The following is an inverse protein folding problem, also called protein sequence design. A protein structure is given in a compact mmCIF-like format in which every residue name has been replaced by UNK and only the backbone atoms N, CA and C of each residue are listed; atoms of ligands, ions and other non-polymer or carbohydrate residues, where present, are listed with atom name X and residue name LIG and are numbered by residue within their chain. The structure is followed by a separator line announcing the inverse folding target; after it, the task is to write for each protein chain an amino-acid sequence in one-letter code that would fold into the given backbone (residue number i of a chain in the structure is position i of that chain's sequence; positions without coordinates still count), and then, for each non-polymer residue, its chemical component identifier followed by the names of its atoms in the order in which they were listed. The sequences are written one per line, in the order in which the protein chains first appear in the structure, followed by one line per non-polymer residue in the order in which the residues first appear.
data_IF_159433611573
#
_entry.id   IF_159433611573
#
_cell.length_a   1.000
_cell.length_b   1.000
_cell.length_c   1.000
_cell.angle_alpha   90.00
_cell.angle_beta   90.00
_cell.angle_gamma   90.00
#
_symmetry.space_group_name_H-M   'P 1'
#
loop_
_entity.id
_entity.type
_entity.pdbx_description
1 polymer ?
#
# COMPACT_ATOMS: atom_id res chain seq x y z
N UNK A 1 -11.31 3.23 -1.98
CA UNK A 1 -9.92 3.82 -1.09
C UNK A 1 -9.66 3.58 -0.03
N UNK A 2 -8.97 3.53 0.72
CA UNK A 2 -8.93 3.26 1.78
C UNK A 2 -7.10 4.64 2.59
N UNK A 3 -7.30 4.87 3.27
CA UNK A 3 -6.54 6.01 3.78
C UNK A 3 -5.67 6.40 4.89
N UNK A 4 -4.89 5.91 5.40
CA UNK A 4 -4.44 6.18 7.35
C UNK A 4 -3.12 6.65 7.37
N UNK A 5 -3.07 7.33 8.30
CA UNK A 5 -1.37 7.54 8.95
C UNK A 5 -1.29 6.43 9.92
N UNK A 6 0.09 5.97 9.17
CA UNK A 6 1.01 5.05 10.52
C UNK A 6 2.01 5.27 10.73
N UNK A 7 2.65 5.54 11.61
CA UNK A 7 3.94 5.63 12.22
C UNK A 7 4.61 6.88 11.31
N UNK A 8 3.87 7.98 11.27
CA UNK A 8 4.48 9.06 10.55
C UNK A 8 4.71 9.07 8.65
N UNK A 9 4.19 7.94 8.19
CA UNK A 9 3.76 7.37 6.80
C UNK A 9 2.12 7.39 6.49
N UNK A 10 2.33 8.51 5.93
CA UNK A 10 0.84 8.80 5.01
C UNK A 10 0.73 7.06 3.56
N UNK A 11 -0.46 6.34 4.38
CA UNK A 11 -0.81 5.31 2.85
C UNK A 11 -2.30 5.38 2.55
N UNK A 12 -2.17 5.38 1.54
CA UNK A 12 -3.20 5.35 0.76
C UNK A 12 -3.29 3.98 -0.26
N UNK A 13 -4.01 3.18 0.14
CA UNK A 13 -4.42 1.88 -0.59
C UNK A 13 -5.61 1.69 -1.77
N UNK A 14 -5.55 0.61 -2.09
CA UNK A 14 -6.44 0.75 -3.41
C UNK A 14 -6.59 -0.85 -3.99
N UNK A 15 -7.65 -1.20 -4.68
CA UNK A 15 -7.72 -2.28 -5.28
C UNK A 15 -7.96 -1.99 -6.52
N UNK A 16 -7.00 -1.71 -7.63
CA UNK A 16 -7.20 -1.47 -9.12
C UNK A 16 -7.72 -2.87 -9.68
N UNK A 17 -8.98 -2.41 -10.37
CA UNK A 17 -9.65 -3.59 -11.55
C UNK A 17 -8.55 -4.17 -12.89
N UNK A 18 -8.39 -5.44 -12.80
CA UNK A 18 -7.59 -5.57 -13.46
C UNK A 18 -8.98 -6.31 -14.81
N UNK A 19 -8.76 -6.00 -15.92
CA UNK A 19 -9.89 -6.21 -16.37
C UNK A 19 -9.67 -7.87 -17.37
N UNK A 20 -8.25 -7.77 -17.34
CA UNK A 20 -8.07 -9.67 -18.21
C UNK A 20 -8.04 -10.50 -17.23
N UNK A 21 -8.05 -9.93 -16.10
CA UNK A 21 -8.31 -11.42 -14.54
C UNK A 21 -9.73 -10.74 -13.55
N UNK A 22 -10.61 -9.81 -14.43
CA UNK A 22 -11.93 -9.68 -13.78
C UNK A 22 -11.48 -9.54 -12.39
N UNK A 23 -10.52 -9.11 -11.91
CA UNK A 23 -9.64 -8.80 -10.24
C UNK A 23 -9.48 -7.96 -9.96
N UNK A 24 -9.36 -8.13 -8.49
CA UNK A 24 -8.66 -6.40 -8.20
C UNK A 24 -6.88 -6.83 -7.80
N UNK A 25 -6.52 -5.74 -8.14
CA UNK A 25 -4.66 -5.55 -7.64
C UNK A 25 -5.09 -4.68 -6.53
N UNK A 26 -3.88 -5.33 -5.58
CA UNK A 26 -3.64 -4.47 -4.45
C UNK A 26 -2.74 -3.73 -4.54
N UNK A 27 -3.22 -2.45 -4.46
CA UNK A 27 -1.81 -1.29 -4.79
C UNK A 27 -1.94 -0.49 -2.97
N UNK A 28 -0.98 -0.33 -2.88
CA UNK A 28 -0.73 0.65 -1.44
C UNK A 28 0.53 2.17 -1.66
N UNK A 29 0.38 3.13 -1.84
CA UNK A 29 1.27 4.29 -2.08
C UNK A 29 1.36 4.45 -0.48
N UNK A 30 3.00 4.51 -0.20
CA UNK A 30 3.56 5.30 1.09
C UNK A 30 4.13 6.37 0.73
N UNK A 31 4.12 7.38 2.10
CA UNK A 31 4.77 8.79 1.48
C UNK A 31 4.57 9.19 2.86
N UNK A 32 6.36 10.00 3.50
CA UNK A 32 6.83 10.08 4.30
C UNK A 32 7.57 11.35 4.08
N UNK A 33 7.67 12.87 5.05
CA UNK A 33 8.77 13.26 5.58
C UNK A 33 9.92 12.78 5.72
N UNK A 34 11.46 12.97 5.34
CA UNK A 34 12.53 12.58 5.47
C UNK A 34 13.16 13.84 5.23
N UNK A 35 14.87 13.92 6.12
CA UNK A 35 15.69 14.75 6.05
C UNK A 35 15.90 15.50 4.84
N UNK A 36 15.70 14.37 3.65
CA UNK A 36 15.83 15.02 2.59
C UNK A 36 14.84 15.95 1.70
N UNK A 37 13.27 15.57 2.49
CA UNK A 37 12.58 16.37 2.00
C UNK A 37 10.90 14.99 1.65
N UNK A 38 10.24 15.33 0.56
CA UNK A 38 9.54 14.44 0.47
C UNK A 38 9.51 13.56 0.38
N UNK A 39 9.17 11.96 0.67
CA UNK A 39 9.70 10.68 0.28
C UNK A 39 8.30 9.78 -0.27
N UNK A 40 8.31 9.06 -1.01
CA UNK A 40 7.41 7.85 -1.29
C UNK A 40 7.47 6.47 -1.86
N UNK A 41 6.62 5.69 -1.47
CA UNK A 41 7.22 4.07 -1.91
C UNK A 41 5.63 3.71 -2.44
N UNK A 42 5.96 3.12 -3.81
CA UNK A 42 4.26 2.21 -4.01
C UNK A 42 4.64 0.69 -4.22
N UNK A 43 3.88 0.15 -3.40
CA UNK A 43 3.82 -1.89 -3.08
C UNK A 43 2.68 -1.81 -4.01
N UNK A 44 2.62 -2.46 -5.56
CA UNK A 44 2.37 -2.74 -6.76
C UNK A 44 2.43 -4.36 -6.95
N UNK A 45 1.52 -5.22 -5.69
CA UNK A 45 1.79 -6.85 -6.10
C UNK A 45 0.74 -7.59 -7.10
N UNK A 46 1.70 -7.72 -8.14
CA UNK A 46 1.11 -8.53 -9.27
C UNK A 46 1.11 -9.93 -9.10
N UNK A 47 1.16 -10.54 -7.90
CA UNK A 47 0.89 -11.84 -7.90
C UNK A 47 -0.81 -12.00 -6.64
N UNK A 48 -0.85 -11.22 -6.09
CA UNK A 48 -1.85 -11.28 -5.51
C UNK A 48 -3.35 -10.80 -6.17
N UNK A 49 -4.62 -12.01 -6.18
CA UNK A 49 -5.82 -10.91 -6.88
C UNK A 49 -6.61 -11.22 -5.91
N UNK A 50 -8.14 -10.03 -6.02
CA UNK A 50 -9.08 -10.21 -5.13
C UNK A 50 -10.26 -9.93 -5.60
N UNK A 51 -11.29 -10.54 -5.43
CA UNK A 51 -12.64 -10.67 -5.69
C UNK A 51 -13.49 -9.33 -5.67
N UNK A 52 -12.68 -8.84 -3.86
CA UNK A 52 -13.56 -7.18 -3.68
C UNK A 52 -12.55 -6.56 -3.71
N UNK A 53 -13.05 -5.17 -3.51
CA UNK A 53 -12.69 -3.36 -3.77
C UNK A 53 -11.68 -3.39 -2.36
N UNK A 54 -12.56 -4.10 -1.11
CA UNK A 54 -12.26 -4.21 0.61
C UNK A 54 -11.50 -5.52 0.82
N UNK A 55 -11.13 -6.24 0.32
CA UNK A 55 -10.00 -7.29 0.48
C UNK A 55 -8.70 -7.42 0.21
N UNK A 56 -8.62 -6.54 -1.31
CA UNK A 56 -7.63 -5.62 -1.91
C UNK A 56 -7.19 -4.50 -1.18
N UNK A 57 -7.48 -3.65 -0.56
CA UNK A 57 -7.59 -2.92 0.02
C UNK A 57 -6.60 -3.03 1.55
N UNK A 58 -7.06 -4.21 1.83
CA UNK A 58 -6.96 -4.64 3.69
C UNK A 58 -5.45 -5.11 3.45
N UNK A 59 -5.54 -5.96 2.26
CA UNK A 59 -4.27 -6.58 1.93
C UNK A 59 -3.21 -5.54 2.04
N UNK A 60 -3.33 -4.88 1.12
CA UNK A 60 -2.37 -3.73 0.48
C UNK A 60 -2.58 -2.42 1.53
N UNK A 61 -2.67 -2.09 2.76
CA UNK A 61 -2.73 -1.44 4.13
C UNK A 61 -2.06 -2.48 5.18
N UNK A 62 -1.97 -3.82 5.01
CA UNK A 62 -0.88 -4.64 6.02
C UNK A 62 0.24 -4.49 5.13
N UNK A 63 0.06 -5.06 3.96
CA UNK A 63 1.68 -5.01 3.20
C UNK A 63 2.47 -3.94 3.27
N UNK A 64 1.67 -2.69 3.29
CA UNK A 64 2.27 -1.58 3.55
C UNK A 64 3.10 -1.10 5.14
N UNK A 65 1.58 -1.63 6.04
CA UNK A 65 2.35 -1.86 7.55
C UNK A 65 3.56 -2.35 7.72
N UNK A 66 3.55 -3.24 7.26
CA UNK A 66 4.92 -4.53 7.20
C UNK A 66 6.13 -3.72 6.38
N UNK A 67 5.95 -2.93 5.46
CA UNK A 67 7.18 -2.36 4.46
C UNK A 67 7.96 -1.40 5.82
N UNK A 68 6.98 -0.15 6.11
CA UNK A 68 7.15 0.89 6.86
C UNK A 68 7.48 0.34 8.79
N UNK A 69 6.72 -0.99 8.88
CA UNK A 69 7.92 -1.99 9.83
C UNK A 69 9.33 -1.75 9.61
N UNK A 70 9.21 -2.79 8.49
CA UNK A 70 11.04 -2.81 8.10
C UNK A 70 11.71 -1.73 8.09
N UNK A 71 11.12 -0.47 7.32
CA UNK A 71 11.83 0.88 7.24
C UNK A 71 12.14 1.37 8.42
N UNK A 72 11.34 1.42 9.17
CA UNK A 72 11.34 2.22 10.31
C UNK A 72 12.69 1.11 11.61
N UNK A 73 12.62 -0.28 11.36
CA UNK A 73 13.91 -1.18 12.39
C UNK A 73 15.19 -0.93 11.48
N UNK A 74 15.35 -0.50 9.99
CA UNK A 74 16.52 -0.53 9.48
C UNK A 74 16.79 0.83 9.63
N UNK A 75 16.08 1.94 10.20
CA UNK A 75 16.66 3.36 10.39
C UNK A 75 17.33 3.89 11.77
#
# INVERSE_FOLDING_TARGET
MAALLYKDFFITASGQFDKQKELRMPIADISWHSASGYESHTIQDSVHYFGTKKEAEAFAIEAAKAWVDARVKAA
#
